data_IF_575482517029
#
_entry.id   IF_575482517029
#
_cell.length_a   1.000
_cell.length_b   1.000
_cell.length_c   1.000
_cell.angle_alpha   90.00
_cell.angle_beta   90.00
_cell.angle_gamma   90.00
#
_symmetry.space_group_name_H-M   'P 1'
#
loop_
_entity.id
_entity.type
_entity.pdbx_description
1 polymer ?
#
# COMPACT_ATOMS: atom_id res chain seq x y z
N UNK A 1 -2.04 -15.92 -30.31
CA UNK A 1 -0.94 -14.59 -30.48
C UNK A 1 -1.37 -14.01 -31.95
N UNK A 2 -2.30 -12.87 -32.04
CA UNK A 2 -1.40 -11.95 -33.64
C UNK A 2 -0.08 -11.08 -33.29
N UNK A 3 0.89 -10.83 -33.92
CA UNK A 3 1.60 -10.42 -34.59
C UNK A 3 1.12 -8.84 -34.45
N UNK A 4 1.57 -7.96 -33.63
CA UNK A 4 1.57 -6.44 -34.15
C UNK A 4 -0.10 -6.05 -33.36
N UNK A 5 -0.39 -6.88 -32.53
CA UNK A 5 -1.41 -6.55 -31.39
C UNK A 5 -0.61 -6.11 -29.93
N UNK A 6 -0.68 -4.58 -29.50
CA UNK A 6 -0.74 -4.44 -27.99
C UNK A 6 -1.67 -4.64 -27.88
N UNK A 7 -1.57 -5.70 -26.03
CA UNK A 7 -2.17 -6.51 -25.17
C UNK A 7 -2.13 -5.38 -24.20
N UNK A 8 -3.62 -5.61 -23.20
CA UNK A 8 -3.64 -4.42 -22.34
C UNK A 8 -3.38 -5.40 -21.44
N UNK A 9 -2.87 -5.29 -20.07
CA UNK A 9 -2.76 -5.94 -19.05
C UNK A 9 -3.85 -6.58 -18.34
N UNK A 10 -5.24 -6.22 -18.46
CA UNK A 10 -6.45 -6.54 -17.86
C UNK A 10 -6.67 -5.84 -17.16
N UNK A 11 -8.25 -6.21 -16.36
CA UNK A 11 -8.48 -5.67 -14.88
C UNK A 11 -7.87 -6.08 -14.00
N UNK A 12 -7.58 -5.53 -12.36
CA UNK A 12 -6.91 -5.53 -11.72
C UNK A 12 -7.79 -5.47 -10.07
N UNK A 13 -7.74 -5.88 -9.13
CA UNK A 13 -8.49 -6.00 -7.91
C UNK A 13 -8.06 -5.04 -6.97
N UNK A 14 -6.01 -4.73 -7.78
CA UNK A 14 -5.50 -3.60 -6.34
C UNK A 14 -4.33 -3.09 -7.47
N UNK A 15 -4.12 -1.34 -6.92
CA UNK A 15 -3.57 -1.24 -7.88
C UNK A 15 -2.45 -0.36 -6.74
N UNK A 16 -1.40 0.25 -6.96
CA UNK A 16 -0.09 0.88 -6.19
C UNK A 16 0.02 2.62 -7.20
N UNK A 17 0.44 3.57 -6.64
CA UNK A 17 0.88 4.67 -7.43
C UNK A 17 1.58 5.16 -6.71
N UNK A 18 2.83 5.16 -6.72
CA UNK A 18 3.87 6.02 -5.71
C UNK A 18 5.18 6.47 -6.39
N UNK A 19 6.42 6.98 -5.63
CA UNK A 19 7.65 6.60 -6.14
C UNK A 19 8.18 5.18 -5.39
N UNK A 20 8.09 4.26 -6.26
CA UNK A 20 8.57 2.69 -5.77
C UNK A 20 10.56 2.56 -5.74
N UNK A 21 10.50 2.57 -6.64
CA UNK A 21 12.22 2.64 -6.93
C UNK A 21 12.62 4.63 -7.06
N UNK A 22 13.13 4.97 -5.78
CA UNK A 22 13.73 6.32 -6.08
C UNK A 22 14.95 6.79 -6.86
N UNK A 23 15.18 5.69 -7.49
CA UNK A 23 16.29 5.49 -8.72
C UNK A 23 15.77 5.50 -10.09
N UNK A 24 14.33 5.20 -9.70
CA UNK A 24 13.92 5.56 -11.63
C UNK A 24 13.05 6.95 -11.27
N UNK A 25 13.52 7.64 -12.37
CA UNK A 25 13.13 9.54 -12.38
C UNK A 25 11.25 9.09 -12.19
N UNK A 26 10.53 9.50 -11.52
CA UNK A 26 9.28 9.49 -11.53
C UNK A 26 8.24 8.58 -10.52
N UNK A 27 7.28 8.01 -11.22
CA UNK A 27 6.22 7.02 -10.19
C UNK A 27 6.14 5.45 -10.75
N UNK A 28 5.79 4.65 -9.91
CA UNK A 28 5.42 3.61 -11.00
C UNK A 28 4.44 3.37 -10.43
N UNK A 29 3.67 2.26 -11.27
CA UNK A 29 2.28 1.44 -11.11
C UNK A 29 2.63 0.10 -10.55
N UNK A 30 2.44 -0.52 -9.62
CA UNK A 30 2.00 -1.84 -9.33
C UNK A 30 0.67 -1.99 -8.78
N UNK A 31 0.71 -2.75 -10.17
CA UNK A 31 -1.22 -4.00 -10.46
C UNK A 31 -1.35 -5.07 -10.36
N UNK A 32 -2.14 -5.61 -9.65
CA UNK A 32 -2.44 -7.20 -9.91
C UNK A 32 -3.33 -7.58 -10.71
N UNK A 33 -3.64 -8.43 -11.33
CA UNK A 33 -4.28 -8.95 -12.47
C UNK A 33 -5.18 -9.72 -12.50
N UNK A 34 -6.84 -10.15 -12.51
CA UNK A 34 -7.48 -11.51 -12.57
C UNK A 34 -7.55 -12.33 -13.44
N UNK A 35 -7.01 -11.37 -14.28
CA UNK A 35 -7.54 -12.16 -15.70
C UNK A 35 -6.98 -13.59 -15.93
N UNK A 36 -6.36 -13.79 -15.29
CA UNK A 36 -5.65 -16.06 -15.24
C UNK A 36 -4.96 -15.98 -16.41
N UNK A 37 -5.32 -17.17 -17.00
CA UNK A 37 -4.95 -17.96 -18.49
C UNK A 37 -5.10 -16.83 -19.42
N UNK A 38 -5.33 -15.38 -19.22
CA UNK A 38 -5.87 -14.65 -20.44
C UNK A 38 -5.43 -13.76 -20.36
N UNK A 39 -5.06 -13.13 -18.91
CA UNK A 39 -3.67 -11.98 -18.42
C UNK A 39 -2.12 -12.24 -19.03
N UNK A 40 -1.39 -11.23 -19.43
CA UNK A 40 0.05 -11.75 -19.72
C UNK A 40 0.61 -11.33 -18.65
N UNK A 41 0.28 -11.03 -17.30
CA UNK A 41 0.58 -10.92 -16.00
C UNK A 41 -0.12 -11.31 -15.02
N UNK A 42 0.04 -11.67 -13.73
CA UNK A 42 -0.50 -11.71 -12.31
C UNK A 42 -0.29 -11.17 -11.77
N UNK A 43 0.87 -9.96 -12.05
CA UNK A 43 1.42 -8.87 -11.25
C UNK A 43 2.14 -7.79 -12.15
N UNK A 44 2.34 -6.89 -12.21
CA UNK A 44 3.31 -6.07 -13.28
C UNK A 44 3.50 -4.75 -12.26
N UNK A 45 4.92 -4.37 -12.29
CA UNK A 45 5.48 -2.99 -12.01
C UNK A 45 5.43 -2.44 -13.36
N UNK A 46 4.93 -1.31 -13.58
CA UNK A 46 5.41 -0.50 -14.34
C UNK A 46 5.64 1.35 -14.29
N UNK A 47 6.47 1.91 -15.71
CA UNK A 47 6.38 3.18 -15.27
C UNK A 47 5.45 4.04 -15.49
N UNK A 48 5.17 5.06 -14.38
CA UNK A 48 3.60 5.69 -14.36
C UNK A 48 3.43 6.69 -15.86
N UNK A 49 4.81 7.16 -16.12
CA UNK A 49 4.45 8.45 -17.50
C UNK A 49 4.34 6.98 -18.89
N UNK A 50 4.83 6.30 -18.69
CA UNK A 50 5.32 5.88 -20.52
C UNK A 50 4.14 4.33 -20.43
N UNK A 51 4.02 3.90 -19.20
CA UNK A 51 3.02 2.55 -18.94
C UNK A 51 4.25 1.11 -19.54
N UNK A 52 5.85 1.40 -19.69
CA UNK A 52 6.87 0.47 -19.59
C UNK A 52 6.52 -0.49 -18.60
N UNK A 53 6.43 -2.01 -19.04
CA UNK A 53 6.80 -3.07 -17.79
C UNK A 53 8.20 -3.14 -17.52
N UNK A 54 8.45 -2.85 -16.36
CA UNK A 54 9.78 -2.78 -15.66
C UNK A 54 9.88 -4.23 -14.97
N UNK A 55 9.07 -4.75 -14.43
CA UNK A 55 9.04 -6.09 -14.24
C UNK A 55 7.53 -6.58 -13.63
N UNK A 56 7.29 -7.91 -13.97
CA UNK A 56 6.29 -8.85 -13.71
C UNK A 56 6.31 -10.15 -13.73
N UNK A 57 4.94 -10.48 -13.38
CA UNK A 57 5.21 -12.11 -13.36
C UNK A 57 4.04 -13.01 -14.01
N UNK A 58 3.60 -13.86 -14.52
CA UNK A 58 2.80 -14.45 -15.02
C UNK A 58 1.95 -15.27 -14.17
N UNK A 59 1.03 -15.66 -13.25
CA UNK A 59 0.58 -16.54 -12.86
C UNK A 59 -0.22 -17.86 -13.32
N UNK A 60 -0.96 -17.20 -14.32
CA UNK A 60 -1.89 -18.01 -14.83
C UNK A 60 -3.14 -18.26 -13.89
N UNK A 61 -3.39 -17.53 -12.83
CA UNK A 61 -4.81 -17.65 -11.87
C UNK A 61 -4.63 -16.53 -11.11
N UNK A 62 -5.89 -16.18 -11.12
CA UNK A 62 -6.44 -14.85 -10.41
C UNK A 62 -5.54 -14.62 -9.06
N UNK A 63 -4.56 -13.13 -9.03
CA UNK A 63 -4.11 -12.72 -8.52
C UNK A 63 -4.97 -11.12 -7.54
N UNK A 64 -5.30 -11.71 -6.98
CA UNK A 64 -6.41 -11.03 -5.97
C UNK A 64 -6.12 -9.52 -4.63
N UNK A 65 -4.63 -9.63 -4.41
CA UNK A 65 -3.96 -8.53 -3.78
C UNK A 65 -2.65 -8.40 -4.26
N UNK A 66 -2.29 -6.95 -3.79
CA UNK A 66 -1.22 -6.45 -4.06
C UNK A 66 -0.88 -5.75 -2.79
N UNK A 67 -0.15 -4.81 -2.68
CA UNK A 67 0.72 -4.08 -1.61
C UNK A 67 2.29 -3.47 -2.17
N UNK A 68 2.90 -2.08 -1.77
CA UNK A 68 3.66 -1.37 -2.03
C UNK A 68 4.06 -0.85 -0.59
N UNK A 69 5.32 -0.83 -0.17
CA UNK A 69 5.66 -0.26 1.15
C UNK A 69 7.24 -0.45 1.55
N UNK A 70 7.79 0.08 2.33
CA UNK A 70 9.17 0.12 2.48
C UNK A 70 9.05 -0.69 3.66
N UNK A 71 9.14 -2.15 3.63
CA UNK A 71 9.02 -2.86 5.38
C UNK A 71 10.27 -3.52 5.41
N UNK A 72 11.66 -3.55 4.49
CA UNK A 72 12.57 -3.91 4.76
C UNK A 72 14.05 -2.51 4.66
N UNK A 73 13.93 -1.72 5.64
CA UNK A 73 14.93 -0.64 5.64
C UNK A 73 16.21 -1.02 5.20
N UNK A 74 16.81 -1.77 5.33
CA UNK A 74 17.86 -2.74 4.26
C UNK A 74 18.47 -2.35 2.91
N UNK A 75 16.97 -2.50 2.50
CA UNK A 75 16.95 -2.62 0.82
C UNK A 75 16.71 -1.29 0.28
N UNK A 76 17.00 -0.97 -0.48
CA UNK A 76 17.08 0.61 -1.71
C UNK A 76 15.41 0.30 -2.34
N UNK A 77 14.33 1.48 -1.67
CA UNK A 77 12.92 1.30 -2.37
C UNK A 77 12.20 0.66 -1.80
N UNK A 78 11.21 0.97 -2.31
CA UNK A 78 9.58 0.28 -1.64
C UNK A 78 9.44 -1.10 -1.91
N UNK A 79 9.66 -2.46 -1.34
CA UNK A 79 9.05 -3.30 -1.80
C UNK A 79 7.50 -3.58 -2.05
N UNK A 80 7.92 -4.47 -2.79
CA UNK A 80 5.80 -4.91 -3.58
C UNK A 80 6.05 -6.26 -3.55
N UNK A 81 4.70 -6.72 -3.16
CA UNK A 81 4.14 -8.19 -3.24
C UNK A 81 2.58 -8.52 -3.46
N UNK A 82 2.19 -9.70 -4.43
CA UNK A 82 0.71 -9.94 -4.48
C UNK A 82 0.73 -11.08 -3.33
N UNK A 83 -0.74 -11.11 -3.58
CA UNK A 83 -1.26 -12.96 -3.16
C UNK A 83 -2.34 -12.92 -3.95
N UNK A 84 -2.36 -14.62 -4.11
CA UNK A 84 -3.02 -14.96 -5.44
C UNK A 84 -4.15 -15.84 -4.74
N UNK A 85 -5.46 -16.17 -5.23
CA UNK A 85 -6.98 -16.72 -4.48
C UNK A 85 -6.74 -17.81 -4.40
N UNK A 86 -5.77 -18.69 -4.69
CA UNK A 86 -5.77 -20.11 -4.97
C UNK A 86 -4.68 -20.41 -3.94
N UNK A 87 -3.54 -20.02 -3.56
CA UNK A 87 -2.90 -19.93 -2.45
C UNK A 87 -1.80 -18.37 -2.89
N UNK A 88 -2.18 -18.65 -1.60
CA UNK A 88 -1.35 -16.89 -1.20
C UNK A 88 0.16 -17.22 -0.79
N UNK A 89 0.95 -18.39 -1.12
CA UNK A 89 2.06 -18.85 -0.86
C UNK A 89 2.85 -19.14 -2.06
N UNK A 90 1.56 -19.29 -3.34
CA UNK A 90 2.44 -20.01 -4.30
C UNK A 90 3.30 -19.08 -5.08
N UNK A 91 4.38 -19.59 -6.09
CA UNK A 91 5.06 -19.20 -7.02
C UNK A 91 4.61 -18.65 -8.05
N UNK A 92 4.56 -17.52 -9.02
CA UNK A 92 5.70 -16.47 -8.70
C UNK A 92 4.70 -15.26 -8.27
N UNK A 93 3.64 -16.08 -7.34
CA UNK A 93 3.41 -14.34 -6.31
C UNK A 93 4.42 -14.63 -5.24
N UNK A 94 4.47 -13.42 -4.45
CA UNK A 94 5.77 -13.49 -3.73
C UNK A 94 5.94 -11.64 -3.37
N UNK A 95 7.28 -11.44 -2.89
CA UNK A 95 7.60 -10.68 -2.04
C UNK A 95 8.93 -10.05 -2.60
N UNK A 96 8.78 -8.72 -3.49
CA UNK A 96 10.31 -8.25 -4.79
C UNK A 96 10.29 -6.94 -3.72
N UNK A 97 12.02 -6.80 -4.01
CA UNK A 97 12.27 -5.24 -3.91
C UNK A 97 11.44 -4.34 -5.08
N UNK A 98 11.91 -3.04 -4.51
CA UNK A 98 11.66 -2.22 -6.03
C UNK A 98 11.90 -2.09 -7.43
N UNK A 99 13.68 -3.43 -7.59
CA UNK A 99 14.18 -3.73 -8.69
C UNK A 99 13.69 -4.47 -9.38
N UNK A 100 12.47 -5.67 -8.94
CA UNK A 100 12.14 -6.75 -9.22
C UNK A 100 13.18 -7.58 -8.88
N UNK A 101 13.54 -7.80 -7.99
CA UNK A 101 14.59 -9.20 -7.29
C UNK A 101 13.91 -9.60 -6.13
N UNK A 102 13.87 -11.11 -5.97
CA UNK A 102 12.80 -11.73 -5.18
C UNK A 102 13.52 -11.74 -3.98
N UNK A 103 12.82 -11.60 -2.78
CA UNK A 103 12.73 -11.81 -1.28
C UNK A 103 12.11 -12.95 -0.84
N UNK A 104 13.16 -13.53 -0.42
CA UNK A 104 13.05 -15.40 0.14
C UNK A 104 12.43 -15.36 1.74
N UNK A 105 11.05 -14.67 1.67
CA UNK A 105 10.33 -14.01 3.10
C UNK A 105 8.91 -14.84 2.42
N UNK A 106 8.08 -14.90 3.63
CA UNK A 106 6.63 -14.95 3.39
C UNK A 106 6.19 -13.52 3.28
N UNK A 107 5.19 -13.27 2.12
CA UNK A 107 4.57 -12.11 2.11
C UNK A 107 3.76 -11.74 3.33
N UNK A 108 3.75 -10.35 3.89
CA UNK A 108 3.11 -9.57 5.06
C UNK A 108 1.66 -9.35 4.36
N UNK A 109 0.84 -8.75 5.05
CA UNK A 109 -0.79 -8.65 4.88
C UNK A 109 -0.63 -7.90 3.91
N UNK A 110 -1.40 -7.79 2.65
CA UNK A 110 -1.80 -7.20 1.56
C UNK A 110 -3.48 -6.82 1.59
N UNK A 111 -3.75 -5.65 2.07
CA UNK A 111 -5.09 -4.91 2.61
C UNK A 111 -4.64 -3.82 2.38
N UNK A 112 -4.06 -3.21 3.71
CA UNK A 112 -4.25 -1.56 4.04
C UNK A 112 -2.70 -1.25 4.39
N UNK A 113 -1.61 -0.17 3.49
CA UNK A 113 -0.79 0.25 4.52
C UNK A 113 -0.89 1.16 5.40
N UNK A 114 -0.25 1.05 6.75
CA UNK A 114 -0.34 2.17 7.61
C UNK A 114 1.06 3.22 7.98
N UNK A 115 1.36 4.10 7.83
CA UNK A 115 2.48 5.01 8.43
C UNK A 115 2.38 5.19 10.02
N UNK A 116 2.67 4.04 11.03
CA UNK A 116 2.29 3.81 12.02
C UNK A 116 3.36 4.46 12.90
N UNK A 117 5.19 3.56 13.08
CA UNK A 117 5.88 3.52 13.68
C UNK A 117 6.68 5.08 13.75
N UNK A 118 7.48 4.85 14.40
CA UNK A 118 8.26 6.55 14.57
C UNK A 118 9.29 6.27 13.36
N UNK A 119 9.66 4.75 12.84
CA UNK A 119 10.66 5.15 11.71
C UNK A 119 10.47 5.04 10.27
N UNK A 120 9.13 5.72 9.70
CA UNK A 120 8.81 5.55 8.67
C UNK A 120 8.75 4.63 7.73
N UNK A 121 8.94 3.47 8.37
CA UNK A 121 8.91 1.85 7.66
C UNK A 121 7.32 1.89 7.46
N UNK A 122 6.68 0.86 6.74
CA UNK A 122 5.23 0.69 6.23
C UNK A 122 4.88 -0.31 7.48
N UNK A 123 3.48 -0.13 8.28
CA UNK A 123 2.70 -1.14 8.51
C UNK A 123 1.89 -1.78 8.01
N UNK A 124 1.27 -2.68 8.14
CA UNK A 124 -0.29 -2.99 7.75
C UNK A 124 -1.25 -3.29 8.78
N UNK A 125 -2.33 -2.93 8.27
CA UNK A 125 -3.47 -3.06 8.98
C UNK A 125 -4.19 -5.06 8.60
N UNK A 126 -4.30 -5.09 9.34
CA UNK A 126 -4.83 -6.79 9.18
C UNK A 126 -5.99 -7.08 9.99
N UNK A 127 -7.06 -7.16 9.71
CA UNK A 127 -8.29 -7.36 9.78
C UNK A 127 -9.38 -8.17 9.22
N UNK A 128 -9.66 -8.98 8.70
CA UNK A 128 -10.77 -9.70 7.12
C UNK A 128 -11.73 -10.62 8.34
N UNK A 129 -12.80 -10.35 8.08
CA UNK A 129 -13.97 -11.26 8.79
C UNK A 129 -14.25 -12.11 7.27
N UNK A 130 -13.83 -13.45 8.14
CA UNK A 130 -14.57 -14.46 7.84
C UNK A 130 -15.75 -14.42 8.04
N UNK A 131 -16.62 -15.81 8.30
CA UNK A 131 -17.71 -16.00 8.90
C UNK A 131 -17.89 -15.21 10.54
N UNK A 132 -16.79 -14.87 11.08
CA UNK A 132 -16.80 -14.42 12.37
C UNK A 132 -15.77 -13.07 12.14
N UNK A 133 -16.03 -12.01 13.76
CA UNK A 133 -15.11 -11.05 14.00
C UNK A 133 -14.21 -11.26 14.38
N UNK A 134 -12.78 -11.03 13.55
CA UNK A 134 -11.56 -10.32 13.58
C UNK A 134 -11.13 -9.19 14.38
N UNK A 135 -10.49 -9.25 15.40
CA UNK A 135 -10.09 -8.34 16.05
C UNK A 135 -8.87 -7.28 15.09
N UNK A 136 -8.98 -6.09 14.41
CA UNK A 136 -8.04 -5.69 13.77
C UNK A 136 -6.97 -5.23 14.13
N UNK A 137 -5.88 -5.49 13.88
CA UNK A 137 -4.48 -5.44 14.25
C UNK A 137 -3.70 -4.29 13.12
N UNK A 138 -2.74 -3.95 13.96
CA UNK A 138 -1.45 -2.63 12.89
C UNK A 138 -0.11 -3.80 13.29
N UNK A 139 0.28 -4.21 12.31
CA UNK A 139 1.36 -4.85 12.35
C UNK A 139 2.62 -4.51 11.32
N UNK A 140 3.67 -4.73 12.39
CA UNK A 140 5.10 -4.21 11.49
C UNK A 140 5.76 -5.86 10.88
N UNK A 141 6.72 -5.40 9.71
CA UNK A 141 6.67 -6.81 9.54
C UNK A 141 8.25 -7.47 10.35
N UNK A 142 8.96 -6.39 10.78
CA UNK A 142 10.40 -7.00 11.82
C UNK A 142 9.63 -6.73 13.52
N UNK A 143 8.83 -5.99 13.70
CA UNK A 143 8.50 -6.04 14.74
C UNK A 143 7.26 -6.74 15.71
N UNK A 144 6.44 -7.04 14.62
CA UNK A 144 5.10 -8.39 14.68
C UNK A 144 4.02 -6.73 14.98
N UNK A 145 2.67 -7.26 15.83
CA UNK A 145 1.84 -6.72 16.02
C UNK A 145 1.94 -5.15 17.11
N UNK A 146 1.83 -4.14 16.83
CA UNK A 146 2.16 -2.90 17.38
C UNK A 146 0.75 -2.73 17.56
N UNK A 147 -0.36 -2.67 17.38
CA UNK A 147 -1.49 -2.61 17.79
C UNK A 147 -2.60 -3.44 17.73
N UNK A 148 -3.67 -3.85 18.46
CA UNK A 148 -4.81 -4.65 19.10
C UNK A 148 -5.58 -3.75 19.02
N UNK A 149 -6.86 -3.51 18.12
CA UNK A 149 -7.79 -2.80 18.22
C UNK A 149 -9.21 -3.36 18.97
N UNK A 150 -9.36 -3.70 20.39
CA UNK A 150 -9.93 -4.61 21.04
C UNK A 150 -11.34 -4.10 20.53
N UNK A 151 -12.31 -4.51 20.70
CA UNK A 151 -13.75 -3.96 20.53
C UNK A 151 -14.31 -3.40 19.55
N UNK A 152 -13.59 -3.17 18.29
CA UNK A 152 -13.71 -2.80 16.89
C UNK A 152 -13.68 -3.75 15.74
N UNK A 153 -14.12 -3.74 14.82
CA UNK A 153 -13.90 -4.57 13.52
C UNK A 153 -13.49 -3.99 12.56
N UNK A 154 -13.27 -4.48 10.89
CA UNK A 154 -13.09 -3.81 9.60
C UNK A 154 -14.65 -4.17 8.92
N UNK A 155 -14.31 -3.17 7.89
CA UNK A 155 -16.01 -3.42 7.16
C UNK A 155 -15.35 -4.39 5.82
N UNK A 156 -16.58 -4.17 4.93
CA UNK A 156 -16.44 -4.46 3.94
C UNK A 156 -15.96 -6.29 3.82
N UNK A 157 -15.93 -7.62 4.50
CA UNK A 157 -16.61 -8.60 4.97
C UNK A 157 -14.88 -9.37 4.35
N UNK A 158 -14.90 -10.05 3.38
CA UNK A 158 -13.03 -10.48 3.04
C UNK A 158 -12.40 -9.38 2.79
N UNK A 159 -12.71 -8.38 2.26
CA UNK A 159 -12.20 -7.42 2.21
C UNK A 159 -11.10 -6.73 3.13
N UNK A 160 -11.80 -6.91 4.38
CA UNK A 160 -11.44 -6.28 5.90
C UNK A 160 -11.12 -5.02 5.82
N UNK A 161 -11.83 -3.63 5.77
CA UNK A 161 -11.08 -2.55 5.30
C UNK A 161 -11.28 -1.74 6.47
N UNK A 162 -10.27 -0.84 7.52
CA UNK A 162 -10.43 0.19 7.94
C UNK A 162 -11.88 0.94 7.45
N UNK A 163 -12.60 1.86 8.19
CA UNK A 163 -13.16 2.88 7.58
C UNK A 163 -12.60 4.11 6.88
N UNK A 164 -11.13 4.52 7.74
CA UNK A 164 -10.59 5.35 7.52
C UNK A 164 -8.66 5.00 8.04
N UNK A 165 -7.70 5.08 6.55
CA UNK A 165 -6.74 4.96 6.82
C UNK A 165 -5.87 6.59 6.56
N UNK A 166 -5.62 7.80 7.54
CA UNK A 166 -5.12 8.83 7.08
C UNK A 166 -4.40 9.49 7.89
N UNK A 167 -3.41 10.32 7.31
CA UNK A 167 -2.78 11.61 8.46
C UNK A 167 -4.09 12.61 8.63
N UNK A 168 -4.72 12.08 9.63
CA UNK A 168 -6.26 13.02 10.22
C UNK A 168 -5.66 14.78 10.75
N UNK A 169 -4.81 14.38 11.68
CA UNK A 169 -4.22 15.08 12.62
C UNK A 169 -2.91 14.89 13.28
N UNK A 170 -2.00 15.66 14.06
CA UNK A 170 -1.10 15.32 14.79
C UNK A 170 0.19 15.67 13.60
N UNK A 171 0.93 15.35 14.08
CA UNK A 171 2.42 14.65 13.11
C UNK A 171 1.51 14.16 11.56
N UNK A 172 3.08 13.77 10.96
CA UNK A 172 2.34 12.96 9.37
C UNK A 172 2.32 11.52 9.69
N UNK A 173 1.96 10.97 10.56
CA UNK A 173 1.94 9.55 10.78
C UNK A 173 0.06 9.25 10.99
N UNK A 174 -0.08 8.30 10.16
CA UNK A 174 -1.14 7.97 9.78
C UNK A 174 -2.42 7.68 10.98
N UNK A 175 -3.52 8.28 11.16
CA UNK A 175 -4.51 7.54 11.76
C UNK A 175 -5.39 6.28 11.39
N UNK A 176 -5.59 5.70 12.36
CA UNK A 176 -6.91 4.51 11.77
C UNK A 176 -8.38 4.35 12.28
N UNK A 177 -9.00 4.64 11.53
CA UNK A 177 -10.41 4.82 11.97
C UNK A 177 -11.14 3.15 11.72
N UNK A 178 -11.45 2.70 13.04
CA UNK A 178 -12.56 1.82 13.05
C UNK A 178 -13.72 1.30 13.39
N UNK A 179 -15.10 1.00 12.93
CA UNK A 179 -16.17 0.95 14.10
C UNK A 179 -15.92 0.09 15.11
N UNK A 180 -16.83 0.25 16.28
CA UNK A 180 -17.08 -0.69 16.85
C UNK A 180 -17.89 -2.09 16.50
N UNK A 181 -17.64 -2.89 17.06
CA UNK A 181 -18.36 -4.46 16.69
C UNK A 181 -19.83 -4.01 16.24
N UNK A 182 -20.49 -3.49 17.16
CA UNK A 182 -21.80 -2.85 17.35
C UNK A 182 -22.15 -1.68 16.12
N UNK A 183 -21.37 -0.80 15.58
CA UNK A 183 -21.23 0.04 14.81
C UNK A 183 -22.01 1.32 15.66
N UNK A 184 -21.96 1.29 16.83
CA UNK A 184 -22.30 2.55 17.57
C UNK A 184 -21.42 3.65 17.46
N UNK A 185 -20.09 3.81 17.48
CA UNK A 185 -19.32 4.78 17.35
C UNK A 185 -18.27 4.11 16.58
N UNK A 186 -17.41 4.78 15.74
CA UNK A 186 -16.02 5.49 15.19
C UNK A 186 -14.68 5.06 16.16
N UNK A 187 -13.95 4.69 16.62
CA UNK A 187 -13.18 4.85 17.13
C UNK A 187 -11.49 5.21 15.98
N UNK A 188 -11.01 6.67 16.52
CA UNK A 188 -10.13 6.95 16.22
C UNK A 188 -8.48 6.66 16.46
N UNK A 189 -7.55 5.87 16.03
CA UNK A 189 -5.99 5.67 16.59
C UNK A 189 -5.35 6.41 16.52
N UNK A 190 -4.45 6.85 17.24
CA UNK A 190 -3.05 7.37 16.36
C UNK A 190 -2.07 6.88 17.44
N UNK A 191 -1.19 7.01 16.72
CA UNK A 191 0.16 6.42 17.20
C UNK A 191 1.17 7.34 18.32
N UNK A 192 1.25 6.52 19.66
CA UNK A 192 2.18 7.45 20.89
C UNK A 192 3.74 7.34 20.55
N UNK A 193 3.88 6.80 19.68
CA UNK A 193 5.65 6.48 19.69
C UNK A 193 6.12 8.23 19.05
N UNK A 194 7.47 8.21 20.29
CA UNK A 194 8.25 9.42 19.44
C UNK A 194 9.17 9.32 18.41
N UNK A 195 8.70 10.45 17.37
CA UNK A 195 9.89 10.34 16.19
C UNK A 195 10.82 11.51 16.49
N UNK A 196 11.96 11.06 15.83
CA UNK A 196 12.65 12.44 15.67
C UNK A 196 12.22 13.25 14.30
N UNK A 197 11.54 12.31 13.43
CA UNK A 197 11.80 13.12 11.86
C UNK A 197 10.26 13.86 11.78
N UNK A 198 10.41 14.71 11.25
CA UNK A 198 9.67 15.88 10.99
C UNK A 198 8.98 16.14 9.35
N UNK A 199 7.90 15.72 8.86
CA UNK A 199 6.95 15.76 7.53
C UNK A 199 6.35 16.98 7.79
N UNK A 200 5.82 17.61 6.40
CA UNK A 200 4.48 18.46 6.52
C UNK A 200 3.48 17.22 6.43
N UNK A 201 2.39 18.07 7.02
CA UNK A 201 0.92 17.15 7.11
C UNK A 201 0.77 16.35 5.64
N UNK A 202 1.16 14.79 5.40
CA UNK A 202 0.89 14.05 4.28
C UNK A 202 -0.94 14.17 3.71
N UNK A 203 -1.75 15.42 4.40
CA UNK A 203 -2.89 16.16 3.70
C UNK A 203 -2.31 16.93 2.96
N UNK A 204 -1.34 17.60 2.93
CA UNK A 204 -0.94 18.39 1.83
C UNK A 204 -0.31 18.34 0.94
N UNK A 205 0.39 16.63 0.60
CA UNK A 205 0.95 16.32 -0.80
C UNK A 205 -0.30 15.72 -1.40
N UNK A 206 -0.74 17.05 -2.64
CA UNK A 206 -1.31 16.80 -4.02
C UNK A 206 -2.06 15.51 -3.80
N UNK A 207 -1.26 14.38 -4.38
CA UNK A 207 -1.51 13.29 -4.62
C UNK A 207 -1.99 12.40 -3.24
N UNK A 208 -1.47 12.47 -2.24
CA UNK A 208 -1.82 11.74 -1.13
C UNK A 208 -3.39 12.14 -0.83
N UNK A 209 -3.62 13.42 -0.77
CA UNK A 209 -4.75 14.11 -0.58
C UNK A 209 -6.24 13.57 -1.19
N UNK A 210 -5.95 12.96 -2.93
CA UNK A 210 -6.37 12.79 -3.78
C UNK A 210 -6.89 11.16 -3.13
N UNK A 211 -5.77 10.69 -2.95
CA UNK A 211 -5.65 9.10 -2.52
C UNK A 211 -6.51 8.65 -1.33
N UNK A 212 -6.59 9.82 -0.08
CA UNK A 212 -7.43 9.80 0.81
C UNK A 212 -9.14 10.04 0.16
N UNK A 213 -9.46 10.60 -0.48
CA UNK A 213 -10.57 10.97 -1.03
C UNK A 213 -10.90 10.07 -1.94
N UNK A 214 -10.10 9.36 -2.42
CA UNK A 214 -10.30 8.01 -3.11
C UNK A 214 -11.12 6.35 -2.65
N UNK A 215 -10.25 7.00 -0.88
CA UNK A 215 -9.84 5.61 -0.46
C UNK A 215 -11.48 4.76 -0.70
N UNK A 216 -12.29 5.58 -0.33
CA UNK A 216 -13.90 4.90 -0.23
C UNK A 216 -14.37 4.42 -1.38
N UNK A 217 -14.03 4.50 -2.52
CA UNK A 217 -14.48 4.03 -3.82
C UNK A 217 -13.98 2.30 -3.96
N UNK A 218 -15.36 1.96 -4.57
CA UNK A 218 -15.10 0.46 -5.09
C UNK A 218 -14.20 -0.68 -3.76
N UNK A 219 -13.26 -1.39 -4.46
CA UNK A 219 -12.45 -1.53 -3.33
C UNK A 219 -11.42 -0.95 -3.21
N UNK A 220 -11.24 -0.53 -1.52
CA UNK A 220 -10.73 0.27 -0.83
C UNK A 220 -9.11 0.15 -1.08
N UNK A 221 -8.36 0.99 -1.85
CA UNK A 221 -6.56 1.01 -1.66
C UNK A 221 -6.52 2.04 -0.55
N UNK A 222 -4.84 1.29 -0.21
CA UNK A 222 -4.44 2.29 0.32
C UNK A 222 -3.93 3.89 0.06
N UNK A 223 -3.73 4.79 0.89
CA UNK A 223 -3.53 6.54 0.01
C UNK A 223 -1.70 6.09 0.07
N UNK A 224 -0.92 6.37 -0.70
CA UNK A 224 0.59 7.01 -0.98
C UNK A 224 0.70 8.09 -1.15
N UNK A 225 2.04 8.93 -0.94
CA UNK A 225 1.98 10.67 -1.53
C UNK A 225 2.70 10.40 -2.34
N UNK A 226 2.83 11.46 -2.79
CA UNK A 226 3.27 11.18 -4.58
C UNK A 226 5.00 11.80 -4.72
N UNK A 227 5.66 11.19 -3.49
CA UNK A 227 7.21 11.36 -3.33
C UNK A 227 7.41 10.06 -2.65
N UNK A 228 8.83 9.61 -2.29
CA UNK A 228 9.07 8.35 -1.62
C UNK A 228 9.24 8.62 -0.25
N UNK A 229 8.33 7.92 0.23
CA UNK A 229 8.35 7.58 1.65
C UNK A 229 9.01 6.36 2.55
N UNK A 230 9.74 6.36 2.89
CA UNK A 230 10.32 5.66 3.33
C UNK A 230 11.58 6.04 4.47
N UNK A 231 12.37 5.26 5.35
CA UNK A 231 13.38 5.39 6.25
C UNK A 231 14.44 5.82 6.02
N UNK A 232 15.10 5.39 4.45
CA UNK A 232 15.98 5.80 3.81
C UNK A 232 16.25 6.64 2.95
N UNK A 233 15.02 7.66 2.96
CA UNK A 233 14.80 8.70 1.89
C UNK A 233 15.85 9.49 2.16
N UNK A 234 15.87 10.75 1.02
CA UNK A 234 16.79 11.82 1.18
C UNK A 234 15.59 12.91 1.18
N UNK A 235 15.41 13.45 2.39
CA UNK A 235 14.94 14.61 2.92
C UNK A 235 15.09 15.71 1.80
N UNK A 236 16.35 16.27 1.19
CA UNK A 236 16.09 16.98 -0.30
C UNK A 236 15.14 17.17 -1.39
N UNK A 237 14.91 15.60 -1.49
CA UNK A 237 13.87 14.97 -2.39
C UNK A 237 12.45 15.39 -1.89
N UNK A 238 11.89 15.25 -0.56
CA UNK A 238 11.11 15.55 -0.27
C UNK A 238 9.88 17.24 -0.77
N UNK A 239 9.06 16.85 -1.40
CA UNK A 239 8.38 18.39 -2.24
C UNK A 239 8.02 19.08 -1.12
N UNK A 240 8.31 20.39 -0.92
CA UNK A 240 7.55 21.27 -0.23
C UNK A 240 6.26 21.73 -0.77
N UNK A 241 5.33 21.56 0.23
CA UNK A 241 3.94 22.17 -0.14
C UNK A 241 4.03 23.55 -0.78
N UNK A 242 3.21 23.82 -1.85
CA UNK A 242 3.34 25.23 -2.28
C UNK A 242 2.28 25.78 -1.80
N UNK A 243 2.66 26.77 -0.82
CA UNK A 243 1.76 27.54 0.15
C UNK A 243 0.43 28.07 -0.75
N UNK A 244 -0.34 27.77 -0.54
CA UNK A 244 -1.67 28.62 -0.86
C UNK A 244 -1.34 30.26 -0.28
N UNK A 245 -0.45 30.76 -0.90
CA UNK A 245 0.02 32.34 -0.62
C UNK A 245 1.00 32.94 -1.08
N UNK A 246 2.15 32.25 -1.65
CA UNK A 246 2.91 32.80 -2.20
C UNK A 246 2.86 33.31 -3.44
N UNK A 247 2.94 34.42 -3.61
CA UNK A 247 3.03 35.14 -4.96
C UNK A 247 4.28 34.83 -5.35
N UNK A 248 4.19 34.11 -7.17
CA UNK A 248 5.45 34.28 -8.16
C UNK A 248 5.38 35.83 -8.47
#
# INVERSE_FOLDING_TARGET
>A
DTPDTTARLGHGDAMHVTDIDPHNPGLEIFTSHEGGTSAPYGYAMRDAETGEVLFGGYTGVDTTRAMVGDIDPELPGLEVWSNSAEDATADPVGLWTARGERIDAPNPGANQSVRWAADLTTQQMHGALTEEYVTPTIEDWRRGTLLTAEGTTTNNWWKGNPSLVADVWGDWREEVLLPTTDSSAIRIYTSTEVTDHKLYTLMHDPQYRVEVARQQTTYNQPSHPGFYLAADMDWSDVPLPVGAGGRR
#
